data_IF_322682436397
#
_entry.id   IF_322682436397
#
_cell.length_a   1.000
_cell.length_b   1.000
_cell.length_c   1.000
_cell.angle_alpha   90.00
_cell.angle_beta   90.00
_cell.angle_gamma   90.00
#
_symmetry.space_group_name_H-M   'P 1'
#
loop_
_entity.id
_entity.type
_entity.pdbx_description
1 polymer ?
#
# COMPACT_ATOMS: atom_id res chain seq x y z
N UNK A 1 1.17 14.72 -41.72
CA UNK A 1 0.37 13.20 -40.81
C UNK A 1 -0.75 13.25 -40.25
N UNK A 2 -2.06 12.85 -40.12
CA UNK A 2 -2.74 13.19 -38.68
C UNK A 2 -2.81 12.20 -37.57
N UNK A 3 -2.19 12.99 -36.17
CA UNK A 3 -2.35 11.73 -35.81
C UNK A 3 -3.58 10.70 -34.78
N UNK A 4 -3.78 9.42 -35.46
CA UNK A 4 -4.83 8.65 -35.16
C UNK A 4 -5.42 8.93 -33.99
N UNK A 5 -6.74 9.30 -34.44
CA UNK A 5 -7.59 8.90 -33.53
C UNK A 5 -7.72 7.89 -32.46
N UNK A 6 -7.75 7.60 -31.65
CA UNK A 6 -7.65 6.88 -30.30
C UNK A 6 -9.60 6.55 -30.28
N UNK A 7 -9.72 5.24 -30.81
CA UNK A 7 -11.33 4.63 -31.29
C UNK A 7 -12.10 4.54 -29.62
N UNK A 8 -12.79 5.69 -29.84
CA UNK A 8 -13.64 5.75 -28.66
C UNK A 8 -14.63 4.79 -28.38
N UNK A 9 -14.40 4.54 -27.10
CA UNK A 9 -15.00 3.07 -26.55
C UNK A 9 -16.56 3.59 -25.62
N UNK A 10 -17.45 3.72 -26.46
CA UNK A 10 -18.79 4.24 -25.79
C UNK A 10 -19.18 3.42 -24.44
N UNK A 11 -20.46 3.76 -23.97
CA UNK A 11 -20.72 2.99 -22.59
C UNK A 11 -21.57 1.07 -23.19
N UNK A 12 -21.98 1.50 -24.81
CA UNK A 12 -21.72 0.22 -25.43
C UNK A 12 -21.51 -0.64 -25.46
N UNK A 13 -20.20 -0.02 -26.23
CA UNK A 13 -18.83 -0.88 -26.45
C UNK A 13 -18.44 -1.41 -24.84
N UNK A 14 -18.18 -0.73 -23.76
CA UNK A 14 -17.37 -1.09 -22.99
C UNK A 14 -18.24 -2.13 -22.29
N UNK A 15 -19.69 -2.17 -21.82
CA UNK A 15 -20.76 -3.20 -21.44
C UNK A 15 -20.42 -4.42 -22.87
N UNK A 16 -20.01 -4.46 -23.85
CA UNK A 16 -19.56 -5.70 -24.83
C UNK A 16 -18.23 -6.29 -24.67
N UNK A 17 -17.20 -5.30 -24.20
CA UNK A 17 -15.60 -5.56 -23.56
C UNK A 17 -16.03 -5.88 -22.49
N UNK A 18 -16.58 -5.56 -21.34
CA UNK A 18 -16.25 -6.54 -20.07
C UNK A 18 -17.43 -7.34 -19.22
N UNK A 19 -18.48 -7.22 -20.14
CA UNK A 19 -19.51 -8.59 -20.17
C UNK A 19 -20.36 -7.95 -19.09
N UNK A 20 -20.74 -6.64 -18.71
CA UNK A 20 -21.45 -6.01 -17.42
C UNK A 20 -22.45 -5.26 -18.27
N UNK A 21 -23.69 -4.96 -17.85
CA UNK A 21 -25.25 -4.56 -18.39
C UNK A 21 -24.19 -2.62 -18.37
N UNK A 22 -25.20 -2.28 -19.39
CA UNK A 22 -25.38 -0.90 -19.24
C UNK A 22 -25.47 -0.32 -18.20
N UNK A 23 -26.58 -0.61 -17.35
CA UNK A 23 -27.09 0.22 -16.10
C UNK A 23 -26.09 0.00 -15.31
N UNK A 24 -25.47 -1.27 -15.09
CA UNK A 24 -24.03 -1.73 -13.98
C UNK A 24 -22.77 -0.52 -14.14
N UNK A 25 -22.56 -0.59 -15.41
CA UNK A 25 -21.26 0.53 -15.60
C UNK A 25 -21.88 2.27 -15.84
N UNK A 26 -23.52 2.35 -15.57
CA UNK A 26 -23.81 3.86 -15.71
C UNK A 26 -23.80 4.20 -13.92
N UNK A 27 -23.88 3.02 -13.25
CA UNK A 27 -24.47 3.13 -11.94
C UNK A 27 -22.92 3.42 -11.32
N UNK A 28 -21.91 2.19 -11.87
CA UNK A 28 -20.00 2.46 -11.43
C UNK A 28 -19.65 4.03 -11.75
N UNK A 29 -20.23 4.75 -12.90
CA UNK A 29 -19.90 5.81 -13.45
C UNK A 29 -20.74 7.17 -12.08
N UNK A 30 -21.48 7.05 -12.28
CA UNK A 30 -22.55 7.50 -10.88
C UNK A 30 -21.75 7.93 -9.31
N UNK A 31 -21.23 6.80 -9.41
CA UNK A 31 -20.24 6.85 -8.20
C UNK A 31 -19.24 6.95 -8.22
N UNK A 32 -18.58 7.19 -9.33
CA UNK A 32 -17.42 8.05 -9.45
C UNK A 32 -16.19 6.87 -9.68
N UNK A 33 -16.44 6.07 -9.87
CA UNK A 33 -15.55 5.07 -9.70
C UNK A 33 -14.58 4.96 -10.68
N UNK A 34 -15.23 4.92 -11.89
CA UNK A 34 -14.65 5.60 -13.34
C UNK A 34 -15.04 6.97 -13.78
N UNK A 35 -14.13 7.22 -14.01
CA UNK A 35 -14.48 8.91 -14.57
C UNK A 35 -14.19 9.57 -16.10
N UNK A 36 -14.97 8.37 -16.87
CA UNK A 36 -14.95 8.37 -18.28
C UNK A 36 -15.06 9.89 -18.94
N UNK A 37 -14.77 10.29 -20.40
CA UNK A 37 -14.67 12.18 -20.62
C UNK A 37 -16.34 12.03 -21.19
N UNK A 38 -16.84 13.27 -21.19
CA UNK A 38 -17.49 13.72 -21.83
C UNK A 38 -17.25 13.60 -23.31
N UNK A 39 -17.89 13.23 -24.27
CA UNK A 39 -17.17 12.81 -25.77
C UNK A 39 -18.69 13.83 -26.49
N UNK A 40 -18.53 13.86 -27.56
CA UNK A 40 -19.59 14.64 -28.62
C UNK A 40 -21.11 14.01 -28.53
N UNK A 41 -22.01 15.13 -28.25
CA UNK A 41 -23.34 14.96 -27.85
C UNK A 41 -23.38 14.00 -26.17
N UNK A 42 -22.94 14.56 -25.19
CA UNK A 42 -22.74 14.27 -24.00
C UNK A 42 -22.64 12.67 -23.81
N UNK A 43 -22.09 11.97 -24.59
CA UNK A 43 -21.99 11.01 -24.44
C UNK A 43 -20.22 10.01 -24.29
N UNK A 44 -20.35 9.02 -22.78
CA UNK A 44 -19.46 8.73 -21.98
C UNK A 44 -18.24 8.08 -22.94
N UNK A 45 -17.43 8.58 -23.22
CA UNK A 45 -16.21 8.08 -23.43
C UNK A 45 -14.91 7.39 -22.87
N UNK A 46 -14.98 6.36 -22.58
CA UNK A 46 -14.14 5.28 -21.25
C UNK A 46 -12.59 4.99 -22.15
N UNK A 47 -11.54 5.10 -21.19
CA UNK A 47 -10.01 5.38 -21.30
C UNK A 47 -10.01 3.94 -21.12
N UNK A 48 -8.94 3.11 -21.81
CA UNK A 48 -8.54 1.43 -21.48
C UNK A 48 -8.78 1.75 -19.84
N UNK A 49 -7.98 2.12 -18.78
CA UNK A 49 -7.89 2.15 -17.93
C UNK A 49 -9.23 2.03 -17.71
N UNK A 50 -10.20 2.89 -17.71
CA UNK A 50 -11.87 2.81 -17.40
C UNK A 50 -12.27 1.29 -17.91
N UNK A 51 -11.92 0.54 -18.63
CA UNK A 51 -11.76 -0.75 -19.36
C UNK A 51 -11.44 -1.96 -18.12
N UNK A 52 -10.34 -1.33 -18.12
CA UNK A 52 -9.72 -2.73 -17.08
C UNK A 52 -9.97 -2.38 -15.66
N UNK A 53 -10.66 -1.41 -15.30
CA UNK A 53 -11.25 -1.40 -13.53
C UNK A 53 -12.55 -2.06 -13.89
N UNK A 54 -13.18 -1.69 -15.29
CA UNK A 54 -14.68 -2.33 -15.11
C UNK A 54 -14.18 -3.80 -15.45
N UNK A 55 -13.08 -4.31 -15.99
CA UNK A 55 -13.48 -5.60 -16.14
C UNK A 55 -12.90 -6.31 -14.67
N UNK A 56 -12.16 -5.57 -13.84
CA UNK A 56 -11.92 -6.20 -12.39
C UNK A 56 -13.69 -6.37 -11.75
N UNK A 57 -14.36 -5.22 -11.81
CA UNK A 57 -15.54 -5.26 -11.15
C UNK A 57 -16.62 -6.48 -11.86
N UNK A 58 -16.78 -6.80 -13.06
CA UNK A 58 -17.36 -7.55 -13.39
C UNK A 58 -16.24 -9.20 -12.93
N UNK A 59 -15.40 -9.37 -12.26
CA UNK A 59 -14.93 -10.65 -12.17
C UNK A 59 -15.38 -10.39 -10.69
N UNK A 60 -15.50 -9.81 -9.80
CA UNK A 60 -16.08 -9.95 -8.73
C UNK A 60 -17.55 -10.53 -8.25
N UNK A 61 -18.31 -9.68 -9.31
CA UNK A 61 -19.55 -10.07 -9.60
C UNK A 61 -20.48 -10.89 -10.19
N UNK A 62 -19.57 -11.79 -10.57
CA UNK A 62 -19.23 -13.57 -11.37
C UNK A 62 -18.87 -13.88 -9.83
N UNK A 63 -18.42 -13.65 -8.90
CA UNK A 63 -17.96 -14.34 -7.30
C UNK A 63 -18.94 -13.92 -6.73
N UNK A 64 -20.00 -13.97 -6.93
CA UNK A 64 -21.59 -13.33 -6.17
C UNK A 64 -20.89 -12.23 -5.58
N UNK A 65 -20.29 -11.02 -5.45
CA UNK A 65 -19.82 -10.08 -4.69
C UNK A 65 -21.10 -8.90 -4.91
N UNK A 66 -21.68 -8.41 -3.94
CA UNK A 66 -22.80 -7.50 -4.32
C UNK A 66 -22.56 -6.04 -4.77
N UNK A 67 -22.94 -5.65 -5.79
CA UNK A 67 -22.68 -4.19 -6.20
C UNK A 67 -22.23 -3.20 -5.19
N UNK A 68 -22.96 -3.22 -4.36
CA UNK A 68 -23.11 -2.26 -3.54
C UNK A 68 -22.10 -2.42 -2.83
N UNK A 69 -20.92 -3.13 -2.13
CA UNK A 69 -19.94 -3.54 -1.49
C UNK A 69 -19.05 -3.50 -2.31
N UNK A 70 -18.83 -3.95 -3.72
CA UNK A 70 -17.79 -3.89 -4.34
C UNK A 70 -17.41 -1.85 -4.82
N UNK A 71 -18.69 -1.14 -5.19
CA UNK A 71 -18.68 0.35 -4.90
C UNK A 71 -17.96 0.66 -3.64
N UNK A 72 -18.29 0.27 -2.84
CA UNK A 72 -18.02 1.18 -1.10
C UNK A 72 -16.81 0.83 -0.89
N UNK A 73 -16.12 -0.74 -1.15
CA UNK A 73 -14.71 -0.87 -0.83
C UNK A 73 -13.85 -0.26 -1.72
N UNK A 74 -13.80 -0.27 -3.00
CA UNK A 74 -13.27 0.50 -4.37
C UNK A 74 -13.32 2.41 -4.07
N UNK A 75 -14.49 2.64 -2.80
CA UNK A 75 -14.66 4.13 -2.94
C UNK A 75 -13.80 4.52 -1.80
N UNK A 76 -13.59 3.68 -0.79
CA UNK A 76 -12.82 3.63 0.32
C UNK A 76 -11.22 3.55 -0.18
N UNK A 77 -10.84 2.73 -1.09
CA UNK A 77 -9.46 2.71 -1.53
C UNK A 77 -9.13 3.85 -2.70
N UNK A 78 -10.29 4.54 -2.57
CA UNK A 78 -9.91 6.28 -3.27
C UNK A 78 -9.74 7.35 -2.68
N UNK A 79 -10.87 7.23 -1.66
CA UNK A 79 -10.84 8.14 -0.49
C UNK A 79 -9.25 8.15 0.52
N UNK A 80 -8.77 6.88 0.77
CA UNK A 80 -7.91 6.49 0.90
C UNK A 80 -6.23 6.82 0.24
N UNK A 81 -6.29 6.78 -0.85
CA UNK A 81 -5.17 7.03 -1.83
C UNK A 81 -6.13 7.95 -3.37
N UNK A 82 -6.68 9.43 -3.31
CA UNK A 82 -6.89 10.05 -4.29
C UNK A 82 -5.78 10.30 -5.37
N UNK A 83 -5.21 10.05 -5.26
CA UNK A 83 -3.81 10.72 -6.47
C UNK A 83 -3.68 9.34 -7.43
N UNK A 84 -4.04 7.83 -6.93
CA UNK A 84 -3.89 6.77 -7.52
C UNK A 84 -4.82 6.14 -8.37
N UNK A 85 -4.49 6.03 -9.96
CA UNK A 85 -5.73 5.38 -10.45
C UNK A 85 -6.02 3.95 -9.91
N UNK A 86 -7.17 3.72 -9.80
CA UNK A 86 -7.66 2.04 -9.30
C UNK A 86 -7.25 1.03 -10.18
N UNK A 87 -6.55 0.90 -11.23
CA UNK A 87 -5.57 0.37 -12.18
C UNK A 87 -4.63 -0.21 -11.38
N UNK A 88 -4.17 0.46 -10.52
CA UNK A 88 -2.41 0.47 -9.83
C UNK A 88 -3.45 -0.80 -8.45
N UNK A 89 -4.52 -0.68 -7.83
CA UNK A 89 -5.28 -1.58 -6.43
C UNK A 89 -5.23 -2.82 -7.07
N UNK A 90 -4.70 -4.03 -6.77
CA UNK A 90 -5.25 -4.94 -6.72
C UNK A 90 -7.00 -5.71 -6.11
N UNK A 91 -7.03 -4.80 -6.03
CA UNK A 91 -8.80 -4.90 -5.78
C UNK A 91 -9.13 -6.88 -6.03
N UNK A 92 -9.71 -7.53 -5.01
CA UNK A 92 -10.33 -8.71 -5.57
C UNK A 92 -11.37 -9.04 -4.58
N UNK A 93 -11.99 -10.83 -4.28
CA UNK A 93 -13.15 -11.06 -3.89
C UNK A 93 -12.94 -11.70 -2.95
N UNK A 94 -13.54 -12.07 -1.69
CA UNK A 94 -12.88 -13.27 -1.01
C UNK A 94 -14.06 -13.62 -0.10
N UNK A 95 -14.76 -14.26 -0.34
CA UNK A 95 -16.43 -14.93 -0.14
C UNK A 95 -17.55 -13.71 -0.71
N UNK A 96 -18.25 -12.99 0.45
CA UNK A 96 -19.09 -11.80 0.11
C UNK A 96 -18.26 -10.37 0.30
N UNK A 97 -16.81 -10.49 0.06
CA UNK A 97 -16.40 -9.30 1.08
C UNK A 97 -15.44 -8.78 -0.23
N UNK A 98 -15.39 -7.29 -0.41
CA UNK A 98 -14.09 -6.77 -1.41
C UNK A 98 -13.18 -6.74 -0.31
N UNK A 99 -11.73 -7.08 -1.01
CA UNK A 99 -10.32 -7.12 -0.62
C UNK A 99 -9.80 -6.16 -1.33
N UNK A 100 -8.98 -6.25 -0.60
CA UNK A 100 -7.65 -5.48 -1.05
C UNK A 100 -6.13 -6.42 -0.96
N UNK A 101 -5.57 -6.59 -2.44
CA UNK A 101 -4.60 -6.89 -1.98
C UNK A 101 -3.37 -6.14 -2.24
N UNK A 102 -2.83 -5.75 -1.28
CA UNK A 102 -1.18 -4.77 -1.20
C UNK A 102 -0.15 -6.34 -1.52
N UNK A 103 1.00 -6.29 -1.75
CA UNK A 103 2.25 -6.79 -1.86
C UNK A 103 2.54 -7.94 -0.91
N UNK A 104 1.64 -7.64 0.92
CA UNK A 104 2.52 -8.29 1.84
C UNK A 104 1.08 -9.01 2.82
N UNK A 105 -0.01 -8.20 2.19
CA UNK A 105 -1.04 -8.44 2.83
C UNK A 105 -2.94 -8.23 2.35
N UNK A 106 -3.75 -8.84 2.82
CA UNK A 106 -4.92 -8.79 2.02
C UNK A 106 -5.59 -8.01 2.73
N UNK A 107 -6.23 -6.99 2.92
CA UNK A 107 -7.37 -5.56 3.98
C UNK A 107 -8.54 -5.80 3.27
N UNK A 108 -9.20 -5.33 3.97
CA UNK A 108 -10.55 -4.83 3.76
C UNK A 108 -10.45 -3.07 3.76
N UNK A 109 -10.61 -2.83 2.37
CA UNK A 109 -10.43 -0.96 2.35
C UNK A 109 -11.88 -0.22 3.20
N UNK A 110 -13.12 -0.85 3.55
CA UNK A 110 -14.20 -0.11 4.64
C UNK A 110 -13.43 -0.69 5.76
N UNK A 111 -12.95 -1.21 6.20
CA UNK A 111 -12.71 -1.50 8.36
C UNK A 111 -11.18 -0.92 8.30
N UNK A 112 -11.07 -0.87 7.23
CA UNK A 112 -8.60 -0.89 7.37
C UNK A 112 -8.68 -2.15 7.94
N UNK A 113 -9.17 -3.16 7.96
CA UNK A 113 -8.38 -4.58 9.06
C UNK A 113 -7.49 -5.46 7.56
N UNK A 114 -6.47 -6.03 8.30
CA UNK A 114 -5.56 -6.81 7.37
C UNK A 114 -6.47 -8.39 7.81
N UNK A 115 -7.15 -8.90 7.22
CA UNK A 115 -7.59 -10.33 6.83
C UNK A 115 -6.10 -11.27 6.73
N UNK A 116 -5.77 -11.77 8.19
CA UNK A 116 -4.93 -13.37 7.99
C UNK A 116 -5.61 -14.09 7.02
N UNK A 117 -4.68 -14.61 5.95
CA UNK A 117 -5.17 -15.92 5.10
C UNK A 117 -5.01 -17.19 5.71
N UNK A 118 -5.56 -17.75 6.46
CA UNK A 118 -5.37 -19.72 6.95
C UNK A 118 -5.54 -20.50 6.33
N UNK A 119 -5.86 -20.28 4.73
CA UNK A 119 -5.93 -21.76 3.95
C UNK A 119 -4.09 -21.86 3.02
N UNK A 120 -3.31 -22.42 4.03
CA UNK A 120 -1.90 -23.01 3.48
C UNK A 120 -2.84 -24.42 3.01
N UNK A 121 -3.36 -24.04 1.92
CA UNK A 121 -2.98 -25.44 0.45
C UNK A 121 -3.37 -24.87 -0.50
N UNK A 122 -2.63 -25.49 -1.81
CA UNK A 122 -1.76 -26.14 -2.20
C UNK A 122 -1.00 -25.57 -3.01
N UNK A 123 1.08 -25.64 -2.79
CA UNK A 123 1.88 -25.86 -4.04
C UNK A 123 1.66 -27.02 -5.05
N UNK A 124 0.92 -27.24 -5.31
CA UNK A 124 0.96 -28.20 -6.63
C UNK A 124 -0.08 -27.45 -7.70
N UNK A 125 0.57 -26.49 -8.16
CA UNK A 125 0.46 -26.65 -10.00
C UNK A 125 2.08 -26.36 -10.17
N UNK A 126 3.09 -27.05 -10.29
CA UNK A 126 4.09 -27.15 -11.21
C UNK A 126 3.44 -27.18 -12.77
N UNK A 127 2.91 -26.14 -13.01
CA UNK A 127 2.67 -25.93 -14.31
C UNK A 127 3.69 -24.86 -15.11
N UNK A 128 4.52 -25.63 -15.41
CA UNK A 128 6.00 -25.16 -16.30
C UNK A 128 5.53 -23.72 -16.31
N UNK A 129 6.40 -22.75 -15.25
CA UNK A 129 6.81 -21.37 -15.25
C UNK A 129 8.44 -20.96 -15.42
N UNK A 130 8.53 -21.47 -16.97
CA UNK A 130 9.56 -20.81 -17.50
C UNK A 130 9.45 -19.39 -16.99
N UNK A 131 10.58 -19.42 -16.10
CA UNK A 131 11.14 -17.97 -15.83
C UNK A 131 11.02 -17.29 -17.35
N UNK A 132 10.09 -16.48 -17.40
CA UNK A 132 9.99 -15.86 -18.79
C UNK A 132 9.82 -14.56 -18.82
N UNK A 133 10.62 -13.68 -19.05
CA UNK A 133 11.34 -12.31 -18.17
C UNK A 133 10.22 -10.71 -18.18
N UNK A 134 9.40 -11.13 -17.61
CA UNK A 134 8.20 -9.78 -17.80
C UNK A 134 8.54 -9.14 -16.38
N UNK A 135 8.73 -10.01 -15.43
CA UNK A 135 9.11 -8.76 -14.12
C UNK A 135 10.19 -8.15 -14.70
N UNK A 136 11.46 -8.37 -14.71
CA UNK A 136 12.74 -8.00 -15.43
C UNK A 136 12.28 -7.02 -16.85
N UNK A 137 11.45 -7.22 -17.49
CA UNK A 137 10.80 -6.37 -18.57
C UNK A 137 9.96 -4.91 -17.84
N UNK A 138 9.16 -4.99 -17.07
CA UNK A 138 8.99 -4.13 -15.95
C UNK A 138 9.43 -4.03 -15.30
N UNK A 139 10.22 -3.91 -14.51
CA UNK A 139 11.41 -3.62 -13.75
C UNK A 139 12.35 -2.77 -14.93
N UNK A 140 12.88 -2.95 -15.89
CA UNK A 140 13.19 -2.54 -16.61
C UNK A 140 12.66 -1.35 -17.87
N UNK A 141 11.40 -1.62 -17.44
CA UNK A 141 10.63 -0.45 -18.46
C UNK A 141 10.53 0.49 -16.85
N UNK A 142 9.80 0.24 -15.91
CA UNK A 142 9.65 1.41 -15.03
C UNK A 142 11.01 1.96 -14.77
N UNK A 143 12.33 1.34 -14.38
CA UNK A 143 13.58 2.00 -14.72
C UNK A 143 14.18 2.64 -15.56
N UNK A 144 13.45 2.35 -16.70
CA UNK A 144 13.72 3.10 -18.30
C UNK A 144 12.98 4.57 -17.46
N UNK A 145 11.54 4.83 -17.83
CA UNK A 145 11.11 5.65 -17.57
C UNK A 145 11.58 5.99 -16.17
N UNK A 146 12.37 5.43 -14.98
CA UNK A 146 12.27 6.53 -14.00
C UNK A 146 13.93 7.27 -14.72
N UNK A 147 14.95 6.86 -15.05
CA UNK A 147 15.90 7.29 -15.74
C UNK A 147 15.64 8.21 -16.59
N UNK A 148 14.44 8.24 -17.79
CA UNK A 148 14.34 9.14 -18.56
C UNK A 148 13.85 10.35 -18.28
N UNK A 149 12.47 10.26 -17.44
CA UNK A 149 11.61 11.24 -16.64
C UNK A 149 12.64 12.11 -15.46
N UNK A 150 13.54 11.32 -14.55
CA UNK A 150 14.10 11.76 -13.88
C UNK A 150 15.06 13.26 -14.04
N UNK A 151 15.35 13.55 -15.29
CA UNK A 151 15.78 14.40 -16.72
C UNK A 151 15.68 15.88 -16.72
N UNK A 152 14.34 15.16 -16.80
CA UNK A 152 13.38 16.18 -17.33
C UNK A 152 12.29 17.01 -16.88
N UNK A 153 11.73 16.37 -15.38
CA UNK A 153 10.77 17.17 -14.20
C UNK A 153 10.89 17.59 -13.04
N UNK A 154 10.51 18.72 -12.43
CA UNK A 154 10.71 19.22 -11.27
C UNK A 154 10.17 18.01 -10.36
N UNK A 155 10.28 17.24 -10.10
CA UNK A 155 9.72 16.48 -8.89
C UNK A 155 9.24 16.94 -7.96
N UNK A 156 8.33 16.86 -7.21
CA UNK A 156 8.06 16.83 -5.68
C UNK A 156 8.62 15.89 -4.96
N UNK A 157 8.60 16.57 -3.52
CA UNK A 157 8.70 15.58 -2.40
C UNK A 157 8.01 14.54 -2.44
N UNK A 158 6.72 14.32 -2.73
CA UNK A 158 5.74 13.45 -3.10
C UNK A 158 5.76 12.59 -3.82
N UNK A 159 6.54 13.13 -5.01
CA UNK A 159 6.78 11.92 -6.24
C UNK A 159 7.73 10.83 -6.06
N UNK A 160 9.07 11.88 -5.37
CA UNK A 160 10.05 11.03 -5.13
C UNK A 160 9.65 10.18 -4.00
N UNK A 161 9.07 10.55 -2.84
CA UNK A 161 8.82 9.57 -1.95
C UNK A 161 7.40 7.96 -2.90
N UNK A 162 6.77 8.65 -3.28
CA UNK A 162 6.06 7.58 -4.09
C UNK A 162 6.88 6.96 -5.28
N UNK A 163 7.70 7.09 -5.71
CA UNK A 163 8.81 6.36 -6.44
C UNK A 163 9.69 5.86 -5.13
N UNK A 164 10.37 6.19 -4.51
CA UNK A 164 10.76 5.27 -3.16
C UNK A 164 9.68 4.18 -3.06
N UNK A 165 8.50 4.50 -2.62
CA UNK A 165 7.79 2.99 -2.29
C UNK A 165 7.76 2.09 -3.63
N UNK A 166 7.61 2.70 -4.99
CA UNK A 166 7.44 1.58 -6.19
C UNK A 166 9.02 1.21 -6.15
N UNK A 167 9.79 1.70 -5.99
CA UNK A 167 11.63 0.91 -5.95
C UNK A 167 11.70 0.07 -4.74
N UNK A 168 11.33 -0.20 -3.44
CA UNK A 168 11.56 -1.27 -2.92
C UNK A 168 10.18 -2.09 -2.67
N UNK A 169 8.73 -1.86 -3.51
CA UNK A 169 8.05 -3.17 -3.60
C UNK A 169 8.70 -3.74 -5.23
N UNK A 170 9.64 -3.50 -5.94
CA UNK A 170 10.47 -4.05 -6.68
C UNK A 170 11.65 -4.95 -6.31
N UNK A 171 11.62 -4.80 -4.95
CA UNK A 171 12.87 -4.89 -3.99
C UNK A 171 14.35 -4.32 -4.98
N UNK A 172 14.19 -3.34 -5.46
CA UNK A 172 15.13 -2.45 -5.07
C UNK A 172 15.16 -0.94 -3.94
N UNK A 173 16.13 -1.54 -2.86
CA UNK A 173 16.25 -0.78 -1.82
C UNK A 173 17.23 0.15 -1.89
N UNK A 174 17.91 -0.30 -2.76
CA UNK A 174 19.64 1.20 -3.07
C UNK A 174 18.69 2.07 -3.74
N UNK A 175 18.15 1.65 -4.82
CA UNK A 175 17.37 3.05 -5.48
C UNK A 175 16.12 3.60 -4.51
N UNK A 176 15.82 2.74 -4.10
CA UNK A 176 14.19 3.33 -2.97
C UNK A 176 15.35 4.36 -2.06
N UNK A 177 16.08 4.13 -1.58
CA UNK A 177 16.98 4.55 -0.44
C UNK A 177 17.14 6.40 -0.70
N UNK A 178 17.69 6.36 -2.07
CA UNK A 178 17.94 7.41 -2.96
C UNK A 178 16.71 8.20 -3.13
N UNK A 179 15.71 7.71 -3.60
CA UNK A 179 14.47 8.25 -3.68
C UNK A 179 13.90 8.88 -2.74
N UNK A 180 13.79 8.20 -1.30
CA UNK A 180 13.51 8.77 -0.10
C UNK A 180 14.76 10.08 0.37
N UNK A 181 15.73 9.97 -0.21
CA UNK A 181 16.79 11.11 0.42
C UNK A 181 16.25 11.87 -0.33
N UNK A 182 16.15 12.10 -1.67
CA UNK A 182 15.69 12.90 -2.25
C UNK A 182 13.99 13.94 -2.30
N UNK A 183 13.07 12.97 -1.61
CA UNK A 183 12.27 13.73 -1.20
C UNK A 183 12.19 14.41 0.29
N UNK A 184 13.18 14.03 1.12
CA UNK A 184 13.34 14.58 2.33
C UNK A 184 14.39 15.99 1.93
N UNK A 185 15.10 15.86 0.92
CA UNK A 185 15.75 17.01 0.29
C UNK A 185 15.03 18.05 0.09
N UNK A 186 13.93 17.98 -0.76
CA UNK A 186 13.00 18.70 -1.69
C UNK A 186 11.91 19.43 -0.16
N UNK A 187 11.47 18.17 0.85
CA UNK A 187 10.80 18.73 1.85
C UNK A 187 10.76 17.69 2.96
N UNK A 188 11.97 19.21 3.92
CA UNK A 188 12.44 18.23 5.05
C UNK A 188 11.53 18.18 6.13
N UNK A 189 10.23 18.53 5.66
CA UNK A 189 8.99 18.05 6.93
C UNK A 189 8.47 16.58 6.52
N UNK A 190 9.00 15.86 5.28
CA UNK A 190 7.88 14.94 4.95
C UNK A 190 8.62 13.88 5.93
N UNK A 191 7.73 13.55 6.73
CA UNK A 191 7.65 12.52 7.77
C UNK A 191 7.55 11.17 7.24
N UNK A 192 6.66 10.68 6.21
CA UNK A 192 6.53 9.37 5.72
C UNK A 192 8.13 8.89 4.94
N UNK A 193 8.73 9.58 4.48
CA UNK A 193 10.16 9.54 3.53
C UNK A 193 10.72 9.40 4.77
N UNK A 194 11.06 10.18 6.17
CA UNK A 194 11.87 9.46 7.46
C UNK A 194 11.63 8.13 7.75
N UNK A 195 10.31 7.91 7.96
CA UNK A 195 9.88 6.51 8.43
C UNK A 195 10.56 5.28 7.64
N UNK A 196 10.31 6.03 6.08
CA UNK A 196 10.36 4.61 5.14
C UNK A 196 11.73 4.25 5.39
N UNK A 197 12.55 5.34 5.05
CA UNK A 197 14.26 5.72 4.42
C UNK A 197 14.96 4.99 6.26
N UNK A 198 14.41 5.13 7.42
CA UNK A 198 14.43 4.70 8.43
C UNK A 198 14.24 3.22 8.69
N UNK A 199 13.19 2.37 8.01
CA UNK A 199 13.08 1.15 8.23
C UNK A 199 14.03 0.71 7.16
N UNK A 200 14.34 1.51 6.22
CA UNK A 200 14.95 0.60 5.46
C UNK A 200 16.32 0.50 5.57
N UNK A 201 16.41 1.08 6.67
CA UNK A 201 18.22 1.72 7.11
C UNK A 201 18.11 0.09 8.13
N UNK A 202 17.31 0.19 8.82
CA UNK A 202 17.16 -0.74 9.71
C UNK A 202 16.96 -2.38 9.34
N UNK A 203 16.19 -2.75 8.49
CA UNK A 203 16.24 -3.46 7.65
C UNK A 203 18.02 -4.06 6.66
N UNK A 204 18.49 -3.12 6.66
CA UNK A 204 19.91 -3.39 6.51
C UNK A 204 21.13 -2.71 7.34
N UNK A 205 20.76 -2.78 8.66
CA UNK A 205 21.51 -3.16 10.02
C UNK A 205 22.17 -1.40 9.91
N UNK A 206 21.76 -0.49 9.44
CA UNK A 206 21.96 0.74 9.79
C UNK A 206 21.76 1.33 10.81
N UNK A 207 21.44 0.96 11.83
CA UNK A 207 20.71 1.29 13.13
C UNK A 207 20.83 2.45 13.68
N UNK A 208 22.38 2.79 13.67
CA UNK A 208 22.26 4.92 13.87
C UNK A 208 21.88 5.33 12.98
N UNK A 209 21.99 4.74 11.80
CA UNK A 209 21.71 6.03 10.89
C UNK A 209 19.73 6.28 10.95
N UNK A 210 19.06 4.81 10.90
CA UNK A 210 18.00 4.86 11.17
C UNK A 210 17.34 5.84 12.68
N UNK A 211 18.33 4.86 13.75
CA UNK A 211 17.91 5.82 14.82
C UNK A 211 17.47 7.61 14.40
N UNK A 212 18.65 7.82 14.07
CA UNK A 212 18.52 9.59 13.65
C UNK A 212 17.22 10.28 12.99
N UNK A 213 16.65 9.15 11.68
CA UNK A 213 15.52 9.38 11.53
C UNK A 213 14.41 9.69 11.97
N UNK A 214 14.54 8.37 12.64
CA UNK A 214 13.21 8.24 13.95
C UNK A 214 13.02 9.73 14.33
N UNK A 215 14.15 9.71 15.22
CA UNK A 215 14.09 10.69 16.24
C UNK A 215 14.02 12.19 15.73
N UNK A 216 14.44 12.10 14.43
CA UNK A 216 14.03 13.42 13.34
C UNK A 216 12.34 13.29 13.24
N UNK A 217 11.83 12.20 12.83
CA UNK A 217 10.38 12.05 12.92
C UNK A 217 9.55 12.50 14.09
N UNK A 218 10.20 12.17 15.69
CA UNK A 218 9.67 12.52 16.66
C UNK A 218 10.13 14.39 17.06
N UNK A 219 11.06 14.93 16.46
CA UNK A 219 11.37 16.17 16.39
C UNK A 219 9.68 16.60 15.89
N UNK A 220 9.68 16.58 14.71
CA UNK A 220 8.36 16.91 13.97
C UNK A 220 6.62 16.43 14.33
N UNK A 221 6.98 15.16 14.82
CA UNK A 221 5.92 14.69 15.72
C UNK A 221 5.90 14.44 16.89
N UNK A 222 6.28 14.69 17.54
CA UNK A 222 6.53 13.89 19.13
C UNK A 222 5.36 13.05 19.36
N UNK A 223 3.99 12.82 18.85
CA UNK A 223 3.05 11.55 18.98
C UNK A 223 2.96 10.84 17.96
N UNK A 224 4.16 10.74 17.25
CA UNK A 224 4.43 9.28 16.51
C UNK A 224 4.36 8.31 16.94
N UNK A 225 3.74 7.26 17.42
CA UNK A 225 3.50 5.99 18.30
C UNK A 225 4.46 5.45 16.99
N UNK A 226 4.34 5.19 15.55
CA UNK A 226 5.30 4.55 14.57
C UNK A 226 6.69 4.76 15.10
N UNK A 227 7.18 6.32 14.96
CA UNK A 227 8.57 6.33 15.10
C UNK A 227 8.84 5.88 16.51
N UNK A 228 8.23 5.94 17.79
CA UNK A 228 8.32 5.90 18.79
C UNK A 228 8.36 4.29 18.59
N UNK A 229 7.61 3.52 18.51
CA UNK A 229 7.87 1.79 18.29
C UNK A 229 8.91 1.83 17.49
N UNK A 230 9.17 2.32 16.04
CA UNK A 230 10.46 1.46 15.88
C UNK A 230 12.09 1.93 16.01
N UNK A 231 11.95 3.04 17.27
CA UNK A 231 12.88 3.17 18.03
C UNK A 231 12.97 2.14 19.32
N UNK A 232 12.15 1.93 19.55
CA UNK A 232 11.78 0.89 20.99
C UNK A 232 12.47 -0.44 20.09
N UNK A 233 12.00 -0.61 18.94
CA UNK A 233 12.67 -2.46 18.14
C UNK A 233 14.59 -1.77 17.95
N UNK A 234 15.01 -0.63 17.81
CA UNK A 234 16.20 -0.32 17.46
C UNK A 234 17.21 -0.70 18.94
N UNK A 235 16.62 -0.13 19.81
CA UNK A 235 16.83 -0.21 21.08
C UNK A 235 16.70 -1.80 22.29
N UNK A 236 15.83 -2.25 21.69
CA UNK A 236 15.35 -3.79 21.89
C UNK A 236 16.91 -4.67 21.15
N UNK A 237 16.69 -4.20 19.67
CA UNK A 237 17.65 -5.31 19.05
C UNK A 237 19.61 -4.79 19.81
N UNK A 238 19.48 -3.88 20.32
CA UNK A 238 20.76 -3.46 21.29
C UNK A 238 20.73 -4.03 22.77
N UNK A 239 19.86 -4.76 23.03
CA UNK A 239 19.81 -4.99 24.22
C UNK A 239 19.06 -3.77 25.41
N UNK A 240 18.84 -2.74 25.13
CA UNK A 240 18.83 -1.68 25.78
C UNK A 240 17.64 -1.38 26.35
N UNK A 241 17.16 -2.41 27.36
CA UNK A 241 15.73 -2.30 27.30
C UNK A 241 14.86 -1.67 28.20
N UNK A 242 15.92 -0.89 28.66
CA UNK A 242 15.14 0.50 29.70
C UNK A 242 14.66 1.13 28.46
N UNK A 243 15.78 1.44 27.75
CA UNK A 243 15.15 2.49 26.21
C UNK A 243 13.93 1.95 25.26
N UNK A 244 13.86 0.90 25.10
CA UNK A 244 13.08 0.48 24.65
C UNK A 244 11.67 0.28 24.96
N UNK A 245 11.75 -0.32 26.26
CA UNK A 245 10.56 -0.26 26.72
C UNK A 245 9.83 1.32 26.93
N UNK A 246 10.44 2.58 27.05
CA UNK A 246 10.17 3.41 27.16
C UNK A 246 9.08 4.02 26.04
N UNK A 247 10.48 3.59 24.77
CA UNK A 247 9.83 4.02 23.06
C UNK A 247 8.52 2.84 23.17
N UNK A 248 8.39 1.91 23.62
CA UNK A 248 7.24 0.90 23.60
C UNK A 248 6.45 1.56 23.95
N UNK A 249 6.06 2.38 25.60
CA UNK A 249 5.12 3.06 26.27
C UNK A 249 4.44 4.08 25.50
N UNK A 250 5.35 4.59 24.66
CA UNK A 250 5.12 6.15 23.89
C UNK A 250 4.55 5.67 22.66
N UNK A 251 3.77 3.72 22.11
CA UNK A 251 3.38 3.74 21.09
C UNK A 251 2.17 2.92 21.70
N UNK A 252 1.37 3.16 22.77
CA UNK A 252 0.52 2.63 23.09
C UNK A 252 -1.07 2.30 22.42
N UNK A 253 -1.23 2.46 21.34
CA UNK A 253 -2.07 2.13 20.31
C UNK A 253 -1.73 1.06 19.74
N UNK A 254 -0.28 0.19 19.10
CA UNK A 254 0.27 -0.70 18.58
C UNK A 254 0.46 -1.86 19.48
N UNK A 255 -0.22 -2.80 18.77
CA UNK A 255 -0.41 -3.96 19.67
C UNK A 255 1.02 -4.78 19.92
N UNK A 256 2.06 -4.22 18.70
CA UNK A 256 3.54 -4.83 18.58
C UNK A 256 4.11 -4.19 20.02
N UNK A 257 3.86 -3.27 20.12
CA UNK A 257 4.50 -2.43 21.12
C UNK A 257 4.29 -3.06 22.97
N UNK A 258 3.05 -3.42 22.88
CA UNK A 258 2.47 -4.19 24.18
C UNK A 258 3.06 -5.95 23.84
N UNK A 259 3.26 -6.29 22.69
CA UNK A 259 3.80 -7.21 22.55
C UNK A 259 5.20 -7.68 23.31
N UNK A 260 5.80 -6.45 22.50
CA UNK A 260 7.22 -6.74 22.67
C UNK A 260 7.66 -5.80 24.16
N UNK A 261 6.70 -5.19 24.90
CA UNK A 261 7.07 -4.89 26.24
C UNK A 261 6.54 -6.48 27.34
N UNK A 262 5.56 -7.12 26.68
CA UNK A 262 5.39 -8.45 27.10
C UNK A 262 7.10 -9.38 27.63
N UNK A 263 7.45 -9.41 26.20
CA UNK A 263 8.36 -10.00 26.11
C UNK A 263 9.82 -9.52 26.93
N UNK A 264 9.97 -8.52 27.25
CA UNK A 264 10.71 -7.47 27.80
C UNK A 264 10.93 -8.06 29.37
N UNK A 265 9.29 -8.04 29.80
CA UNK A 265 8.44 -8.52 31.07
C UNK A 265 9.14 -9.52 31.64
N UNK A 266 9.13 -10.86 30.43
CA UNK A 266 9.17 -12.17 30.80
C UNK A 266 10.81 -12.82 30.60
N UNK A 267 11.23 -11.47 30.45
CA UNK A 267 13.22 -11.54 30.34
C UNK A 267 13.30 -11.04 31.91
N UNK A 268 12.88 -9.83 32.30
CA UNK A 268 12.93 -9.57 33.62
C UNK A 268 12.05 -10.08 35.03
N UNK A 269 11.45 -11.47 34.57
CA UNK A 269 10.70 -12.18 35.04
C UNK A 269 9.28 -11.06 36.29
N UNK A 270 8.92 -10.12 35.53
CA UNK A 270 7.84 -9.38 35.89
C UNK A 270 6.87 -10.61 34.93
N UNK A 271 6.35 -11.56 35.30
CA UNK A 271 4.93 -12.24 34.71
C UNK A 271 3.41 -11.48 34.78
N UNK A 272 3.55 -10.62 35.76
CA UNK A 272 2.30 -9.99 36.22
C UNK A 272 1.87 -8.84 34.88
N UNK A 273 3.11 -8.05 34.54
CA UNK A 273 3.52 -7.12 34.12
C UNK A 273 3.16 -7.78 32.24
N UNK A 274 4.17 -8.73 32.63
CA UNK A 274 3.71 -9.77 30.89
C UNK A 274 2.68 -10.11 30.53
N UNK A 275 1.70 -10.49 31.39
CA UNK A 275 0.38 -11.05 31.22
C UNK A 275 -0.43 -9.37 30.78
N UNK A 276 -0.19 -8.72 31.57
CA UNK A 276 -1.39 -7.38 31.04
C UNK A 276 -0.36 -7.01 29.86
N UNK A 277 0.36 -7.00 29.59
CA UNK A 277 0.49 -6.45 28.26
C UNK A 277 0.70 -6.89 27.11
N UNK A 278 0.63 -8.64 27.38
CA UNK A 278 -0.60 -9.79 26.10
C UNK A 278 -1.86 -9.46 26.29
N UNK A 279 -2.72 -9.08 27.02
CA UNK A 279 -4.15 -8.97 27.32
C UNK A 279 -4.22 -7.65 26.58
N UNK A 280 -3.44 -6.77 26.49
CA UNK A 280 -3.81 -5.61 25.82
C UNK A 280 -3.53 -5.58 24.14
N UNK A 281 -2.21 -6.16 24.17
CA UNK A 281 -1.92 -6.68 22.41
C UNK A 281 -3.26 -7.29 22.23
N UNK A 282 -3.42 -8.28 22.63
CA UNK A 282 -4.62 -8.84 22.09
C UNK A 282 -6.09 -8.33 21.99
N UNK A 283 -6.49 -7.47 22.93
CA UNK A 283 -7.26 -5.98 22.75
C UNK A 283 -7.35 -5.06 21.53
N UNK A 284 -5.84 -5.21 21.17
CA UNK A 284 -6.09 -3.66 19.91
C UNK A 284 -6.30 -4.58 18.67
N UNK A 285 -6.04 -6.01 18.31
CA UNK A 285 -6.07 -6.98 17.38
C UNK A 285 -7.73 -7.08 17.24
N UNK A 286 -8.58 -7.26 18.12
CA UNK A 286 -9.80 -7.14 17.53
C UNK A 286 -10.91 -6.05 17.20
#
# INVERSE_FOLDING_TARGET
>A
MRPGKIKEITTADAARLTSLTVHQIQYVVRKGIVKPQRGVRSRFEFSFQDIVVLRRIKRMLDRDVPMSRIVKGISAVQALSPLQPLSAVNVQSLGSEVVVHDRQSIWNPETGQTLLNFDGEKEEEKANIREFPVREAELRSLLRHLDQHLSKENLTSLDWFNIGMELESVKEPKRANRAYREAIRLDDKNINAYLNLGRLLQLDEKLPEAKRLYERVLQLSPSSELASYNLGTIFDTLEEFELAMEHYRNAPNMSQSHHNLARIFELLGDEVAAQRHLERSRELEE
#
